data_IF_920554562831
#
_entry.id   IF_920554562831
#
_cell.length_a   1.000
_cell.length_b   1.000
_cell.length_c   1.000
_cell.angle_alpha   90.00
_cell.angle_beta   90.00
_cell.angle_gamma   90.00
#
_symmetry.space_group_name_H-M   'P 1'
#
loop_
_entity.id
_entity.type
_entity.pdbx_description
1 polymer ?
#
# COMPACT_ATOMS: atom_id res chain seq x y z
N UNK A 1 -16.47 -4.68 7.27
CA UNK A 1 -15.97 -3.22 7.01
C UNK A 1 -15.46 -3.15 5.73
N UNK A 2 -15.07 -2.22 4.60
CA UNK A 2 -14.22 -2.15 3.55
C UNK A 2 -12.78 -1.87 3.98
N UNK A 3 -12.02 -2.97 3.22
CA UNK A 3 -10.55 -2.71 3.92
C UNK A 3 -9.81 -1.29 2.73
N UNK A 4 -9.42 -0.96 3.74
CA UNK A 4 -8.38 0.75 3.11
C UNK A 4 -7.14 0.09 1.55
N UNK A 5 -7.39 0.54 0.56
CA UNK A 5 -6.32 -0.17 -0.33
C UNK A 5 -5.40 1.16 -0.84
N UNK A 6 -4.20 0.22 -0.44
CA UNK A 6 -3.27 1.51 -0.80
C UNK A 6 -2.37 0.98 -2.52
N UNK A 7 -3.15 2.21 -3.21
CA UNK A 7 -2.71 1.90 -4.66
C UNK A 7 -0.61 2.46 -5.00
N UNK A 8 -0.15 1.06 -5.22
CA UNK A 8 1.35 1.74 -5.06
C UNK A 8 1.49 1.12 -6.65
N UNK A 9 3.03 2.01 -7.14
CA UNK A 9 3.67 0.95 -8.19
C UNK A 9 4.53 -0.31 -7.92
N UNK A 10 4.83 -0.88 -8.53
CA UNK A 10 5.84 -1.98 -8.86
C UNK A 10 6.99 -1.62 -8.52
N UNK A 11 7.01 -0.97 -8.48
CA UNK A 11 9.26 -0.64 -8.51
C UNK A 11 9.23 -1.37 -6.50
N UNK A 12 10.24 -1.80 -6.43
CA UNK A 12 10.87 -2.40 -4.96
C UNK A 12 10.95 -0.78 -3.99
N UNK A 13 10.89 0.27 -4.19
CA UNK A 13 11.00 1.65 -3.41
C UNK A 13 9.82 1.44 -3.63
N UNK A 14 8.56 1.78 -4.48
CA UNK A 14 7.37 2.10 -4.04
C UNK A 14 6.18 1.40 -3.03
N UNK A 15 6.93 -0.11 -3.45
CA UNK A 15 6.36 -0.75 -2.60
C UNK A 15 6.79 -0.76 -1.29
N UNK A 16 8.28 -0.66 -1.15
CA UNK A 16 8.77 -0.58 0.11
C UNK A 16 8.18 0.71 1.23
N UNK A 17 7.54 1.99 0.47
CA UNK A 17 7.14 2.99 0.87
C UNK A 17 5.67 2.60 1.43
N UNK A 18 5.10 1.61 0.43
CA UNK A 18 3.57 1.21 0.62
C UNK A 18 3.19 0.17 2.18
N UNK A 19 4.50 -0.69 1.96
CA UNK A 19 4.39 -1.15 3.08
C UNK A 19 5.24 -0.60 4.45
N UNK A 20 5.85 0.49 4.56
CA UNK A 20 5.81 1.57 5.47
C UNK A 20 4.80 1.94 6.17
N UNK A 21 3.50 2.87 4.90
CA UNK A 21 2.38 3.85 5.48
C UNK A 21 1.74 2.32 5.86
N UNK A 22 1.84 1.11 5.16
CA UNK A 22 0.65 0.45 6.18
C UNK A 22 1.03 -0.20 6.93
N UNK A 23 1.90 -0.09 7.30
CA UNK A 23 2.46 -0.19 9.10
C UNK A 23 1.92 0.85 10.07
N UNK A 24 2.56 2.09 9.57
CA UNK A 24 1.90 2.83 10.69
C UNK A 24 0.47 2.82 10.51
N UNK A 25 -0.50 2.67 9.15
CA UNK A 25 -1.98 2.67 9.64
C UNK A 25 -1.85 1.86 10.69
N UNK A 26 -1.56 0.53 10.49
CA UNK A 26 -1.74 -0.82 11.24
C UNK A 26 -1.57 -0.42 13.13
N UNK A 27 -0.32 0.21 12.96
CA UNK A 27 -0.10 0.61 14.68
C UNK A 27 -0.88 1.59 15.31
N UNK A 28 -1.68 2.83 14.10
CA UNK A 28 -2.05 3.77 14.77
C UNK A 28 -3.90 3.41 14.95
N UNK A 29 -4.55 2.50 14.32
CA UNK A 29 -5.50 1.89 14.14
C UNK A 29 -5.50 0.11 14.13
N UNK A 30 -5.44 -0.67 14.71
CA UNK A 30 -5.27 -1.84 14.81
C UNK A 30 -6.34 -2.78 14.53
N UNK A 31 -8.22 -2.18 14.10
CA UNK A 31 -8.73 -2.47 13.61
C UNK A 31 -9.69 -2.17 12.25
N UNK A 32 -8.24 -1.31 11.57
CA UNK A 32 -8.41 -1.16 9.95
C UNK A 32 -7.36 -1.82 9.14
N UNK A 33 -8.14 -2.83 8.53
CA UNK A 33 -7.38 -3.96 7.47
C UNK A 33 -6.96 -2.97 6.45
N UNK A 34 -5.90 -3.32 6.30
CA UNK A 34 -4.91 -2.08 5.15
C UNK A 34 -4.63 -2.94 3.99
N UNK A 35 -4.85 -2.97 2.93
CA UNK A 35 -4.30 -4.06 1.81
C UNK A 35 -3.52 -3.14 0.44
N UNK A 36 -2.42 -3.59 -0.14
CA UNK A 36 -1.63 -2.82 -1.65
C UNK A 36 -2.22 -3.54 -2.42
N UNK A 37 -2.63 -2.84 -3.07
CA UNK A 37 -2.85 -2.67 -4.71
C UNK A 37 -1.69 -2.07 -5.70
N UNK A 38 -1.22 -3.32 -6.51
CA UNK A 38 -0.01 -2.98 -7.48
C UNK A 38 -0.87 -2.50 -8.56
N UNK A 39 -0.84 -1.24 -9.07
CA UNK A 39 -0.74 -0.63 -10.38
C UNK A 39 -0.17 -0.41 -11.40
N UNK A 40 -0.42 -1.03 -12.49
CA UNK A 40 0.16 -0.66 -13.58
C UNK A 40 -0.02 0.47 -13.88
N UNK A 41 1.95 1.74 -14.00
CA UNK A 41 1.26 2.62 -14.98
C UNK A 41 2.24 2.67 -16.05
N UNK A 42 2.12 3.55 -17.19
CA UNK A 42 2.71 3.50 -18.35
C UNK A 42 4.18 3.92 -18.38
N UNK A 43 4.69 4.81 -17.41
CA UNK A 43 6.14 4.87 -17.24
C UNK A 43 6.91 3.59 -16.45
N UNK A 44 5.86 2.14 -16.60
CA UNK A 44 6.20 0.89 -15.88
C UNK A 44 7.01 0.30 -17.05
N UNK A 45 8.26 0.46 -18.02
CA UNK A 45 8.74 -0.28 -18.80
C UNK A 45 9.89 -1.39 -18.48
#
# INVERSE_FOLDING_TARGET
MKPLIIGSRGSRLALWQSNFIKEEIQRANPEVRVEIAVIKTTGDK
#
